data_IF_203260562692
#
_entry.id   IF_203260562692
#
_cell.length_a   1.000
_cell.length_b   1.000
_cell.length_c   1.000
_cell.angle_alpha   90.00
_cell.angle_beta   90.00
_cell.angle_gamma   90.00
#
_symmetry.space_group_name_H-M   'P 1'
#
loop_
_entity.id
_entity.type
_entity.pdbx_description
1 polymer ?
#
# COMPACT_ATOMS: atom_id res chain seq x y z
N UNK A 1 -5.34 32.33 -21.57
CA UNK A 1 -4.88 31.02 -20.62
C UNK A 1 -4.44 31.86 -19.84
N UNK A 2 -5.00 32.35 -18.60
CA UNK A 2 -4.75 32.94 -17.25
C UNK A 2 -4.11 31.45 -16.35
N UNK A 3 -2.79 31.79 -15.66
CA UNK A 3 -2.35 31.36 -14.91
C UNK A 3 -2.78 30.52 -13.96
N UNK A 4 -3.69 29.74 -13.19
CA UNK A 4 -4.76 29.34 -12.61
C UNK A 4 -3.62 29.86 -11.38
N UNK A 5 -3.82 30.35 -10.05
CA UNK A 5 -2.99 31.41 -9.63
C UNK A 5 -3.39 29.78 -7.62
N UNK A 6 -2.59 28.89 -8.01
CA UNK A 6 -2.72 28.34 -6.62
C UNK A 6 -2.46 29.33 -5.00
N UNK A 7 -3.58 28.75 -4.07
CA UNK A 7 -3.26 29.10 -2.73
C UNK A 7 -2.46 28.79 -2.03
N UNK A 8 -1.80 29.06 -0.86
CA UNK A 8 -0.57 28.40 -0.16
C UNK A 8 -0.54 27.23 -0.09
N UNK A 9 -2.22 26.85 0.37
CA UNK A 9 -2.77 25.23 1.01
C UNK A 9 -2.08 24.73 -0.09
N UNK A 10 -2.64 24.97 -1.26
CA UNK A 10 -2.47 24.24 -2.56
C UNK A 10 -1.06 23.87 -3.01
N UNK A 11 -0.25 24.98 -3.26
CA UNK A 11 1.19 24.54 -3.37
C UNK A 11 1.89 23.68 -2.52
N UNK A 12 0.99 24.27 -1.16
CA UNK A 12 1.97 22.83 -0.12
C UNK A 12 1.50 21.67 -0.19
N UNK A 13 0.46 21.17 -0.80
CA UNK A 13 0.49 20.06 -1.08
C UNK A 13 0.81 19.57 -2.60
N UNK A 14 0.59 20.21 -2.96
CA UNK A 14 1.66 19.98 -4.66
C UNK A 14 3.13 19.55 -4.10
N UNK A 15 3.88 20.19 -3.36
CA UNK A 15 5.13 19.92 -3.00
C UNK A 15 4.72 18.58 -2.18
N UNK A 16 4.17 18.56 -1.17
CA UNK A 16 3.90 17.16 -0.35
C UNK A 16 4.17 15.56 -1.57
N UNK A 17 3.46 16.09 -2.41
CA UNK A 17 2.82 14.90 -3.62
C UNK A 17 4.01 14.91 -4.26
N UNK A 18 5.11 15.89 -4.28
CA UNK A 18 6.31 16.09 -4.85
C UNK A 18 7.60 15.40 -4.27
N UNK A 19 6.95 15.78 -2.94
CA UNK A 19 8.53 15.04 -2.61
C UNK A 19 7.90 13.37 -2.39
N UNK A 20 6.94 13.05 -1.91
CA UNK A 20 6.48 11.67 -1.95
C UNK A 20 7.17 10.80 -3.37
N UNK A 21 6.48 11.24 -4.50
CA UNK A 21 6.89 10.78 -5.26
C UNK A 21 8.20 10.57 -6.21
N UNK A 22 9.29 11.72 -5.76
CA UNK A 22 10.59 11.80 -6.18
C UNK A 22 11.18 10.66 -4.88
N UNK A 23 10.88 10.57 -3.87
CA UNK A 23 11.58 9.88 -3.18
C UNK A 23 11.01 8.08 -3.18
N UNK A 24 9.80 7.91 -3.76
CA UNK A 24 9.59 6.92 -4.26
C UNK A 24 10.46 6.04 -5.64
N UNK A 25 10.53 7.11 -5.90
CA UNK A 25 11.12 6.88 -7.83
C UNK A 25 12.71 6.62 -7.55
N UNK A 26 13.38 7.21 -6.73
CA UNK A 26 14.52 7.19 -5.91
C UNK A 26 15.12 5.92 -5.62
N UNK A 27 14.13 4.96 -4.67
CA UNK A 27 14.02 4.04 -4.28
C UNK A 27 14.24 3.31 -5.32
N UNK A 28 12.82 3.08 -5.84
CA UNK A 28 12.55 2.44 -6.86
C UNK A 28 13.58 2.26 -8.06
N UNK A 29 14.54 3.53 -8.62
CA UNK A 29 15.19 2.95 -9.46
C UNK A 29 16.70 2.48 -8.87
N UNK A 30 16.95 2.88 -7.72
CA UNK A 30 18.10 1.79 -6.69
C UNK A 30 17.80 0.72 -6.83
N UNK A 31 16.98 -0.05 -6.36
CA UNK A 31 15.98 -1.22 -6.36
C UNK A 31 16.22 -1.83 -8.02
N UNK A 32 15.45 -1.37 -9.14
CA UNK A 32 16.06 -1.62 -10.27
C UNK A 32 17.00 -1.46 -10.79
N UNK A 33 18.20 -1.25 -10.61
CA UNK A 33 19.52 -1.12 -10.83
C UNK A 33 19.91 -2.34 -10.17
N UNK A 34 20.07 -2.60 -8.97
CA UNK A 34 20.56 -3.51 -8.20
C UNK A 34 19.70 -4.61 -8.13
N UNK A 35 18.52 -5.13 -9.03
CA UNK A 35 17.70 -5.56 -8.48
C UNK A 35 18.11 -7.58 -8.40
N UNK A 36 19.09 -7.28 -9.27
CA UNK A 36 19.45 -8.83 -9.09
C UNK A 36 20.59 -9.20 -8.07
N UNK A 37 21.38 -8.49 -7.27
CA UNK A 37 22.36 -8.58 -6.22
C UNK A 37 21.17 -8.97 -4.95
N UNK A 38 20.36 -7.71 -5.00
CA UNK A 38 19.20 -7.69 -3.86
C UNK A 38 18.60 -9.01 -3.74
N UNK A 39 17.75 -9.27 -4.56
CA UNK A 39 17.12 -10.64 -5.03
C UNK A 39 18.25 -12.01 -4.66
N UNK A 40 19.58 -11.85 -4.99
CA UNK A 40 20.59 -12.83 -4.65
C UNK A 40 20.90 -12.39 -2.99
N UNK A 41 20.63 -11.86 -2.23
CA UNK A 41 20.95 -11.84 -1.15
C UNK A 41 20.04 -12.19 -0.01
N UNK A 42 18.47 -11.78 -0.69
CA UNK A 42 16.67 -12.04 -0.17
C UNK A 42 16.93 -13.71 -0.21
N UNK A 43 17.62 -14.18 -1.11
CA UNK A 43 17.37 -15.68 -1.34
C UNK A 43 18.21 -16.41 -0.79
N UNK A 44 19.68 -16.03 -0.35
CA UNK A 44 20.72 -16.86 0.07
C UNK A 44 20.15 -16.88 1.33
N UNK A 45 20.18 -18.36 1.42
CA UNK A 45 20.12 -18.78 3.33
C UNK A 45 20.75 -18.52 3.90
N UNK A 46 22.47 -18.57 3.33
CA UNK A 46 23.28 -18.26 4.33
C UNK A 46 23.14 -16.80 4.70
N UNK A 47 23.20 -16.08 4.32
CA UNK A 47 22.69 -14.79 5.58
C UNK A 47 21.41 -14.80 6.61
N UNK A 48 21.45 -14.30 7.73
CA UNK A 48 20.11 -14.64 8.67
C UNK A 48 19.36 -14.00 8.11
N UNK A 49 18.30 -14.77 8.75
CA UNK A 49 16.86 -14.37 7.61
C UNK A 49 16.73 -13.25 8.06
N UNK A 50 16.62 -12.64 9.35
CA UNK A 50 16.68 -11.20 10.07
C UNK A 50 17.03 -9.91 9.22
N UNK A 51 18.21 -10.67 8.17
CA UNK A 51 18.96 -9.79 7.36
C UNK A 51 18.40 -9.65 6.61
N UNK A 52 17.86 -10.41 5.82
CA UNK A 52 17.25 -10.56 4.14
C UNK A 52 15.45 -10.00 4.39
N UNK A 53 14.96 -9.92 5.67
CA UNK A 53 13.90 -9.10 5.57
C UNK A 53 13.78 -7.95 6.07
N UNK A 54 14.76 -7.36 6.87
CA UNK A 54 15.29 -6.34 6.84
C UNK A 54 15.42 -5.86 5.49
N UNK A 55 16.33 -6.16 4.58
CA UNK A 55 17.06 -5.70 3.50
C UNK A 55 15.51 -5.50 2.67
N UNK A 56 14.59 -6.51 2.68
CA UNK A 56 13.10 -6.20 1.32
C UNK A 56 12.81 -5.20 2.30
N UNK A 57 12.33 -5.30 4.06
CA UNK A 57 11.74 -4.41 4.27
C UNK A 57 11.92 -2.87 4.07
N UNK A 58 13.27 -2.37 3.94
CA UNK A 58 13.91 -1.29 3.54
C UNK A 58 13.79 -0.94 2.23
N UNK A 59 13.87 -1.74 1.01
CA UNK A 59 12.94 -0.84 -0.29
C UNK A 59 11.29 -1.51 -0.11
N UNK A 60 10.88 -1.83 0.53
CA UNK A 60 9.22 -2.08 0.80
C UNK A 60 9.08 -0.55 1.60
N UNK A 61 9.71 -0.49 2.33
CA UNK A 61 9.16 1.08 3.32
C UNK A 61 9.65 1.74 2.48
N UNK A 62 11.19 1.65 2.00
CA UNK A 62 11.44 2.91 0.84
C UNK A 62 10.88 3.19 0.00
N UNK A 63 10.04 2.72 -1.19
CA UNK A 63 9.16 2.59 -1.92
C UNK A 63 7.36 3.52 -1.07
N UNK A 64 7.17 3.02 -0.24
CA UNK A 64 5.57 3.04 0.11
C UNK A 64 5.63 3.89 1.32
N UNK A 65 6.68 3.94 1.93
CA UNK A 65 6.75 4.70 3.68
C UNK A 65 7.48 5.86 3.90
N UNK A 66 8.65 5.81 2.99
CA UNK A 66 9.42 7.07 3.26
C UNK A 66 9.14 8.40 2.84
N UNK A 67 8.68 8.55 1.71
CA UNK A 67 8.05 9.89 1.25
C UNK A 67 7.04 10.08 1.93
N UNK A 68 6.08 9.58 2.52
CA UNK A 68 4.99 10.07 3.77
C UNK A 68 5.68 10.56 4.96
N UNK A 69 6.65 9.50 5.17
CA UNK A 69 7.19 9.75 6.64
C UNK A 69 7.77 11.22 6.33
N UNK A 70 8.25 11.65 5.80
CA UNK A 70 9.39 12.77 5.42
C UNK A 70 8.39 13.88 5.56
N UNK A 71 7.11 13.62 4.68
CA UNK A 71 6.31 14.83 4.56
C UNK A 71 5.47 15.19 5.90
N UNK A 72 5.12 14.00 6.53
CA UNK A 72 4.42 13.98 8.09
C UNK A 72 5.20 15.31 8.67
N UNK A 73 7.08 14.74 8.84
CA UNK A 73 7.78 15.30 9.67
C UNK A 73 8.00 16.49 8.98
N UNK A 74 8.23 16.86 7.93
CA UNK A 74 7.83 18.23 7.34
C UNK A 74 6.79 19.22 7.88
N UNK A 75 5.74 18.66 7.78
CA UNK A 75 4.62 19.38 8.30
C UNK A 75 3.90 19.10 9.47
N UNK A 76 4.97 18.83 10.47
CA UNK A 76 4.52 18.15 11.47
C UNK A 76 3.02 17.70 12.35
N UNK A 77 2.68 16.56 11.33
CA UNK A 77 1.36 16.32 10.71
C UNK A 77 1.29 14.32 11.85
N UNK A 78 0.94 13.94 12.76
CA UNK A 78 0.70 12.81 13.20
C UNK A 78 -0.11 11.83 12.00
N UNK A 79 0.48 10.59 12.16
CA UNK A 79 -0.69 9.24 10.72
C UNK A 79 -1.62 9.29 11.68
N UNK A 80 -1.84 9.61 13.01
CA UNK A 80 -3.13 9.14 13.66
C UNK A 80 -3.64 9.72 13.06
N UNK A 81 -3.43 11.61 12.77
CA UNK A 81 -4.49 12.64 12.15
C UNK A 81 -5.09 12.23 10.87
N UNK A 82 -4.31 11.20 10.06
CA UNK A 82 -5.41 10.20 8.78
C UNK A 82 -6.54 9.85 9.10
N UNK A 83 -6.96 9.48 10.35
CA UNK A 83 -8.20 8.73 10.44
C UNK A 83 -7.92 7.13 11.26
N UNK A 84 -6.25 6.81 12.11
CA UNK A 84 -6.27 5.82 12.99
C UNK A 84 -6.82 6.15 13.73
N UNK A 85 -8.11 5.91 13.89
CA UNK A 85 -9.15 6.15 15.24
C UNK A 85 -9.76 4.89 15.88
N UNK A 86 -10.10 4.46 16.89
CA UNK A 86 -10.43 3.43 17.27
C UNK A 86 -12.25 3.19 17.15
N UNK A 87 -12.88 4.56 17.49
CA UNK A 87 -14.35 4.65 16.86
C UNK A 87 -14.48 4.59 15.11
N UNK A 88 -15.73 3.59 15.14
CA UNK A 88 -16.17 3.18 13.92
C UNK A 88 -15.24 2.36 12.85
N UNK A 89 -14.07 1.88 13.56
CA UNK A 89 -13.15 0.58 13.34
C UNK A 89 -13.65 -0.56 12.85
N UNK A 90 -14.41 -1.38 12.89
CA UNK A 90 -15.33 -2.15 12.33
C UNK A 90 -16.09 -1.63 11.56
N UNK A 91 -16.39 -0.61 11.10
CA UNK A 91 -17.10 -0.78 10.10
C UNK A 91 -16.34 -0.45 9.16
N UNK A 92 -15.07 0.78 9.22
CA UNK A 92 -14.00 0.62 8.12
C UNK A 92 -13.54 -0.76 7.73
N UNK A 93 -13.08 -1.66 8.60
CA UNK A 93 -13.08 -3.22 8.12
C UNK A 93 -13.76 -3.74 7.53
N UNK A 94 -14.75 -3.85 7.58
CA UNK A 94 -16.08 -4.55 7.14
C UNK A 94 -16.57 -3.98 5.39
N UNK A 95 -16.33 -2.66 5.54
CA UNK A 95 -15.94 -2.45 4.03
C UNK A 95 -15.82 -2.63 3.66
N UNK A 96 -13.70 -2.73 3.82
CA UNK A 96 -12.86 -2.79 3.32
C UNK A 96 -12.66 -4.30 2.79
N UNK A 97 -13.01 -4.89 3.37
CA UNK A 97 -13.32 -6.63 3.24
C UNK A 97 -14.24 -6.83 2.35
N UNK A 98 -15.08 -6.20 2.49
CA UNK A 98 -16.30 -6.54 1.02
C UNK A 98 -15.88 -5.99 -0.07
N UNK A 99 -15.03 -4.94 -0.45
CA UNK A 99 -14.23 -4.60 -1.69
C UNK A 99 -13.16 -5.42 -1.90
N UNK A 100 -12.35 -6.27 -1.31
CA UNK A 100 -11.87 -7.50 -1.55
C UNK A 100 -12.76 -9.00 -1.94
N UNK A 101 -13.67 -8.86 -1.67
CA UNK A 101 -14.56 -10.11 -2.07
C UNK A 101 -14.15 -10.59 -3.57
N UNK A 102 -14.19 -9.62 -4.46
CA UNK A 102 -14.39 -10.04 -5.87
C UNK A 102 -13.29 -10.40 -5.83
N UNK A 103 -11.76 -9.95 -5.47
CA UNK A 103 -10.42 -10.69 -5.82
C UNK A 103 -10.27 -12.01 -5.14
N UNK A 104 -11.44 -12.30 -4.10
CA UNK A 104 -10.91 -13.52 -3.48
C UNK A 104 -11.38 -14.76 -4.36
N UNK A 105 -12.57 -14.68 -4.91
CA UNK A 105 -13.38 -15.12 -5.78
C UNK A 105 -12.74 -15.36 -7.16
N UNK A 106 -12.27 -14.38 -7.49
CA UNK A 106 -11.07 -14.47 -8.94
C UNK A 106 -10.28 -15.82 -8.48
N UNK A 107 -8.88 -15.19 -7.49
CA UNK A 107 -8.14 -15.99 -7.20
C UNK A 107 -8.45 -17.28 -6.79
N UNK A 108 -9.63 -17.79 -6.60
CA UNK A 108 -10.19 -19.17 -5.95
C UNK A 108 -10.43 -19.61 -7.69
N UNK A 109 -11.21 -19.23 -8.25
CA UNK A 109 -12.13 -19.64 -9.67
C UNK A 109 -11.07 -19.73 -11.10
N UNK A 110 -9.87 -19.28 -10.53
CA UNK A 110 -8.65 -19.28 -11.87
C UNK A 110 -7.42 -20.11 -11.09
N UNK A 111 -7.38 -20.51 -10.09
CA UNK A 111 -6.74 -21.42 -9.52
C UNK A 111 -5.12 -20.38 -8.96
N UNK A 112 -5.16 -19.32 -8.87
CA UNK A 112 -4.37 -18.56 -8.60
C UNK A 112 -3.76 -18.95 -7.17
N UNK A 113 -4.40 -19.21 -6.14
CA UNK A 113 -4.22 -19.48 -5.05
C UNK A 113 -5.43 -20.80 -4.58
N UNK A 114 -4.77 -21.41 -3.41
CA UNK A 114 -4.95 -22.70 -3.45
C UNK A 114 -5.10 -22.53 -1.41
N UNK A 115 -4.45 -21.55 -1.07
CA UNK A 115 -4.42 -21.69 0.63
C UNK A 115 -4.22 -20.08 1.11
N UNK A 116 -4.82 -19.74 2.13
CA UNK A 116 -4.88 -18.27 2.88
C UNK A 116 -3.78 -18.26 4.00
N UNK A 117 -2.66 -17.28 3.82
CA UNK A 117 -1.95 -17.09 4.81
C UNK A 117 -1.49 -15.39 4.77
N UNK A 118 -1.58 -14.60 5.60
CA UNK A 118 -1.02 -13.31 5.50
C UNK A 118 0.36 -13.24 4.96
N UNK A 119 0.76 -11.96 3.94
CA UNK A 119 1.78 -12.30 3.07
C UNK A 119 2.41 -13.68 3.02
N UNK A 120 1.85 -14.22 2.49
CA UNK A 120 2.24 -15.27 1.76
C UNK A 120 2.97 -15.19 0.39
N UNK A 121 3.02 -13.90 -0.31
CA UNK A 121 3.66 -13.65 -1.02
C UNK A 121 4.74 -12.93 -1.03
N UNK A 122 5.06 -12.07 0.39
CA UNK A 122 6.37 -12.30 0.69
C UNK A 122 7.04 -12.88 0.48
N UNK A 123 8.30 -13.08 -0.35
CA UNK A 123 9.62 -14.05 0.11
C UNK A 123 9.84 -14.70 0.98
N UNK A 124 9.98 -13.78 2.09
CA UNK A 124 11.00 -14.28 3.40
C UNK A 124 9.93 -15.10 4.44
N UNK A 125 7.99 -14.83 3.78
CA UNK A 125 7.32 -15.05 5.25
C UNK A 125 7.25 -17.15 5.53
N UNK A 126 7.32 -17.68 4.56
CA UNK A 126 7.58 -19.02 5.17
C UNK A 126 8.37 -19.50 6.13
N UNK A 127 10.01 -19.16 5.47
CA UNK A 127 11.13 -18.91 6.40
C UNK A 127 10.59 -18.66 7.94
N UNK A 128 10.71 -17.27 8.02
CA UNK A 128 10.23 -16.22 8.99
C UNK A 128 9.32 -17.03 9.93
N UNK A 129 8.43 -17.87 9.33
CA UNK A 129 7.45 -18.27 9.89
C UNK A 129 7.94 -19.98 10.90
N UNK A 130 8.89 -20.25 10.22
CA UNK A 130 9.52 -21.62 10.32
C UNK A 130 10.32 -21.42 11.48
N UNK A 131 11.19 -20.09 11.48
CA UNK A 131 12.21 -19.66 12.56
C UNK A 131 11.80 -19.77 14.11
N UNK A 132 12.35 -20.35 14.75
CA UNK A 132 12.72 -19.96 16.14
C UNK A 132 12.29 -18.68 16.62
N UNK A 133 11.17 -18.72 18.26
CA UNK A 133 11.49 -17.92 18.90
C UNK A 133 12.76 -17.22 19.29
N UNK A 134 13.04 -15.69 19.49
CA UNK A 134 11.66 -14.66 19.11
C UNK A 134 12.54 -14.01 17.64
N UNK A 135 12.57 -15.12 16.59
CA UNK A 135 12.94 -14.50 15.30
C UNK A 135 11.90 -14.30 14.34
N UNK A 136 11.20 -15.23 14.39
CA UNK A 136 9.28 -15.34 14.10
C UNK A 136 8.86 -14.08 14.00
N UNK A 137 8.55 -13.83 15.25
CA UNK A 137 7.97 -12.85 16.01
C UNK A 137 8.43 -11.13 15.40
N UNK A 138 9.98 -11.16 15.55
CA UNK A 138 10.27 -9.81 15.25
C UNK A 138 10.21 -10.14 13.27
N UNK A 139 10.90 -10.55 12.52
CA UNK A 139 10.73 -11.01 11.26
C UNK A 139 9.31 -10.65 11.01
N UNK A 140 7.84 -11.29 11.71
CA UNK A 140 6.62 -10.89 10.97
C UNK A 140 6.52 -9.49 11.87
N UNK A 141 6.57 -8.66 12.28
CA UNK A 141 6.44 -7.56 13.05
C UNK A 141 7.35 -6.36 11.97
N UNK A 142 8.39 -6.90 11.52
CA UNK A 142 9.13 -6.28 10.08
C UNK A 142 8.32 -6.21 9.24
N UNK A 143 7.55 -7.29 8.63
CA UNK A 143 7.18 -7.34 7.43
C UNK A 143 5.64 -6.95 7.46
N UNK A 144 4.73 -6.76 8.45
CA UNK A 144 3.49 -6.65 8.94
C UNK A 144 3.70 -4.89 8.94
N UNK A 145 5.02 -4.10 8.82
CA UNK A 145 4.77 -2.86 9.55
C UNK A 145 5.23 -1.95 7.58
N UNK A 146 6.03 -3.15 6.90
CA UNK A 146 6.19 -2.43 5.91
C UNK A 146 5.46 -2.58 4.66
N UNK A 147 4.71 -3.78 4.61
CA UNK A 147 3.66 -4.33 3.62
C UNK A 147 2.19 -3.88 3.69
N UNK A 148 2.08 -4.12 5.23
CA UNK A 148 0.90 -4.00 6.21
C UNK A 148 0.44 -2.86 6.12
N UNK A 149 1.22 -2.13 7.05
CA UNK A 149 1.01 -0.62 7.53
C UNK A 149 1.48 0.45 6.14
N UNK A 150 2.66 -0.16 6.14
CA UNK A 150 3.29 1.35 5.05
C UNK A 150 2.78 1.40 3.58
N UNK A 151 2.52 0.00 3.29
CA UNK A 151 1.86 -0.14 1.98
C UNK A 151 0.25 0.39 1.72
N UNK A 152 -0.43 -0.13 2.38
CA UNK A 152 -2.05 0.67 2.82
C UNK A 152 -2.07 1.47 3.52
N UNK A 153 -1.56 2.53 4.56
CA UNK A 153 -1.28 3.58 4.70
C UNK A 153 -1.21 4.62 3.89
N UNK A 154 0.17 4.21 2.94
CA UNK A 154 1.07 5.14 1.69
C UNK A 154 -0.63 5.77 0.83
N UNK A 155 -1.54 4.46 0.35
CA UNK A 155 -2.86 5.27 -0.57
C UNK A 155 -3.30 5.80 0.52
N UNK A 156 -3.78 6.25 1.86
CA UNK A 156 -4.24 6.92 2.51
C UNK A 156 -4.19 8.24 2.37
N UNK A 157 -2.95 8.40 2.88
CA UNK A 157 -2.07 9.92 2.85
C UNK A 157 -1.65 10.54 1.29
N UNK A 158 -1.97 10.14 0.39
CA UNK A 158 -1.80 10.28 -0.97
C UNK A 158 -3.60 10.63 -1.13
N UNK A 159 -4.19 9.73 -1.14
CA UNK A 159 -5.47 10.32 -1.88
C UNK A 159 -5.79 11.14 -0.87
N UNK A 160 -5.63 11.67 0.44
CA UNK A 160 -5.94 12.64 1.08
C UNK A 160 -5.28 13.73 0.68
N UNK A 161 -4.02 13.75 0.32
CA UNK A 161 -3.38 15.15 -0.24
C UNK A 161 -3.87 15.58 -1.78
N UNK A 162 -4.33 14.48 -2.43
CA UNK A 162 -4.68 14.71 -3.64
C UNK A 162 -6.46 15.37 -3.68
N UNK A 163 -7.05 14.25 -2.91
CA UNK A 163 -8.48 15.39 -2.39
C UNK A 163 -8.47 16.48 -1.77
N UNK A 164 -7.43 16.58 -1.17
CA UNK A 164 -7.50 18.41 -0.41
C UNK A 164 -6.68 19.04 -2.02
N UNK A 165 -5.82 18.80 -2.62
CA UNK A 165 -5.55 19.87 -3.70
C UNK A 165 -6.73 19.91 -5.06
N UNK A 166 -7.42 18.93 -5.36
CA UNK A 166 -8.82 19.05 -6.03
C UNK A 166 -9.53 18.22 -5.56
N UNK A 167 -10.24 19.23 -4.74
CA UNK A 167 -11.68 18.76 -4.04
C UNK A 167 -12.88 18.96 -5.07
N UNK A 168 -13.86 17.78 -4.39
CA UNK A 168 -14.78 17.73 -5.71
C UNK A 168 -16.09 17.42 -4.16
N UNK A 169 -17.37 18.69 -5.16
CA UNK A 169 -18.71 18.04 -4.51
C UNK A 169 -19.17 16.69 -5.08
N UNK A 170 -18.80 16.01 -5.61
CA UNK A 170 -19.27 14.57 -5.38
C UNK A 170 -18.48 13.31 -4.89
N UNK A 171 -19.32 12.81 -4.42
CA UNK A 171 -18.73 11.95 -3.14
C UNK A 171 -18.07 10.68 -4.06
N UNK A 172 -18.38 10.06 -4.97
CA UNK A 172 -18.00 9.28 -5.91
C UNK A 172 -16.89 9.83 -6.81
N UNK A 173 -16.74 10.70 -6.95
CA UNK A 173 -15.78 11.50 -7.80
C UNK A 173 -14.27 11.92 -6.93
N UNK A 174 -13.80 10.52 -6.03
CA UNK A 174 -12.47 10.75 -5.41
C UNK A 174 -10.98 10.55 -6.56
N UNK A 175 -10.84 12.18 -6.76
CA UNK A 175 -9.35 11.82 -7.35
C UNK A 175 -8.55 11.14 -7.12
N UNK A 176 -8.30 11.34 -5.18
CA UNK A 176 -7.15 10.62 -4.87
C UNK A 176 -7.56 9.30 -4.64
N UNK A 177 -8.73 8.69 -4.58
CA UNK A 177 -9.02 7.58 -4.71
C UNK A 177 -8.50 6.57 -6.24
N UNK A 178 -9.07 7.11 -7.66
CA UNK A 178 -8.86 7.18 -8.55
C UNK A 178 -7.51 7.10 -8.85
N UNK A 179 -6.39 8.12 -8.35
CA UNK A 179 -5.29 8.11 -8.90
C UNK A 179 -4.52 7.21 -7.83
N UNK A 180 -4.81 6.53 -6.83
CA UNK A 180 -3.98 5.40 -6.21
C UNK A 180 -4.53 4.10 -6.49
N UNK A 181 -6.03 3.97 -7.02
CA UNK A 181 -5.92 2.63 -7.45
C UNK A 181 -5.42 2.28 -8.82
N UNK A 182 -4.98 3.58 -10.09
CA UNK A 182 -4.53 3.33 -11.10
C UNK A 182 -2.83 3.00 -10.77
N UNK A 183 -2.71 4.09 -9.94
CA UNK A 183 -0.88 3.73 -10.01
C UNK A 183 -0.73 2.41 -9.21
N UNK A 184 -1.36 1.56 -7.81
CA UNK A 184 -1.71 0.58 -7.71
C UNK A 184 -1.51 -0.56 -9.32
N UNK A 185 -2.71 -0.60 -9.67
CA UNK A 185 -2.45 -1.40 -11.21
C UNK A 185 -1.42 -1.26 -11.76
N UNK A 186 -0.85 0.00 -12.18
CA UNK A 186 0.50 0.32 -13.21
C UNK A 186 2.14 -0.37 -11.67
N UNK A 187 1.63 -0.35 -10.81
CA UNK A 187 3.23 -0.84 -9.58
C UNK A 187 3.03 -2.32 -9.75
N UNK A 188 1.87 -2.85 -9.77
CA UNK A 188 1.88 -4.51 -9.59
C UNK A 188 2.15 -5.26 -11.06
N UNK A 189 1.80 -4.49 -12.18
CA UNK A 189 1.98 -4.66 -13.28
C UNK A 189 0.71 -5.38 -13.98
N UNK A 190 -0.81 -5.13 -13.03
CA UNK A 190 -1.51 -5.86 -13.95
C UNK A 190 -2.91 -5.06 -14.60
N UNK A 191 -1.65 -4.45 -15.65
CA UNK A 191 -2.52 -4.37 -17.06
C UNK A 191 -3.00 -5.18 -17.89
N UNK A 192 -4.39 -5.52 -17.92
CA UNK A 192 -4.85 -6.35 -18.27
C UNK A 192 -5.05 -6.39 -20.04
N UNK A 193 -4.27 -7.35 -20.14
CA UNK A 193 -4.19 -7.45 -21.44
C UNK A 193 -4.83 -8.90 -22.41
N UNK A 194 -5.30 -9.67 -21.16
CA UNK A 194 -6.08 -11.04 -21.26
C UNK A 194 -7.33 -10.83 -20.56
N UNK A 195 -8.19 -11.70 -21.00
CA UNK A 195 -10.05 -11.97 -20.36
C UNK A 195 -9.29 -12.05 -18.72
N UNK A 196 -8.45 -12.62 -18.26
CA UNK A 196 -8.34 -12.46 -16.47
C UNK A 196 -7.42 -11.52 -16.26
N UNK A 197 -6.70 -11.00 -16.73
CA UNK A 197 -5.71 -10.33 -16.20
C UNK A 197 -6.66 -8.27 -16.38
N UNK A 198 -7.48 -8.60 -17.49
CA UNK A 198 -8.94 -7.52 -17.33
C UNK A 198 -9.77 -8.00 -16.15
N UNK A 199 -10.15 -9.15 -15.55
CA UNK A 199 -10.85 -9.25 -14.41
C UNK A 199 -9.79 -8.62 -13.24
N UNK A 200 -8.67 -9.31 -13.79
CA UNK A 200 -7.74 -8.84 -12.23
C UNK A 200 -7.62 -7.66 -11.82
N UNK A 201 -7.27 -6.73 -13.44
CA UNK A 201 -7.09 -4.89 -13.00
C UNK A 201 -8.36 -4.43 -12.63
N UNK A 202 -9.82 -5.06 -12.81
CA UNK A 202 -11.06 -4.39 -12.18
C UNK A 202 -10.85 -4.39 -10.65
N UNK A 203 -10.75 -5.78 -10.48
CA UNK A 203 -10.45 -6.00 -8.57
C UNK A 203 -9.92 -5.55 -8.06
N UNK A 204 -8.14 -4.79 -8.67
CA UNK A 204 -7.94 -4.58 -7.75
C UNK A 204 -7.96 -3.02 -7.76
N UNK A 205 -8.33 -2.15 -8.64
CA UNK A 205 -9.41 -0.65 -8.73
C UNK A 205 -10.44 -1.13 -7.84
N UNK A 206 -11.61 -2.14 -7.89
CA UNK A 206 -12.26 -2.18 -6.74
C UNK A 206 -11.88 -2.11 -5.21
N UNK A 207 -11.08 -3.26 -5.19
CA UNK A 207 -10.52 -3.16 -3.83
C UNK A 207 -9.53 -1.79 -3.81
N UNK A 208 -8.58 -0.70 -4.01
CA UNK A 208 -7.69 0.35 -3.80
C UNK A 208 -9.28 1.79 -3.72
N UNK A 209 -9.57 1.54 -4.69
CA UNK A 209 -10.60 2.74 -4.74
C UNK A 209 -12.26 2.28 -3.60
N UNK A 210 -12.28 1.17 -3.37
CA UNK A 210 -13.17 1.03 -2.32
C UNK A 210 -12.96 0.88 -1.37
N UNK A 211 -11.72 1.02 -0.58
CA UNK A 211 -11.22 0.63 0.84
C UNK A 211 -11.07 2.55 0.74
N UNK A 212 -10.38 3.41 -0.05
CA UNK A 212 -10.02 4.74 0.45
C UNK A 212 -11.70 5.88 0.22
N UNK A 213 -12.71 5.15 -0.27
CA UNK A 213 -13.60 5.75 -0.12
C UNK A 213 -14.64 4.44 1.14
N UNK A 214 -14.18 3.89 1.43
CA UNK A 214 -15.07 3.51 3.33
C UNK A 214 -14.31 4.15 4.03
N UNK A 215 -12.47 4.49 3.76
CA UNK A 215 -11.98 5.37 4.93
C UNK A 215 -13.27 6.47 4.84
N UNK A 216 -13.06 7.34 3.46
CA UNK A 216 -13.79 9.05 3.57
C UNK A 216 -15.08 9.15 4.23
N UNK A 217 -15.93 7.15 4.42
CA UNK A 217 -17.40 7.16 4.75
C UNK A 217 -17.46 7.10 6.35
N UNK A 218 -16.34 6.21 6.56
CA UNK A 218 -16.28 6.49 8.31
C UNK A 218 -15.19 7.17 8.92
N UNK A 219 -14.13 8.07 8.04
CA UNK A 219 -13.57 8.94 8.44
C UNK A 219 -12.37 7.99 9.49
N UNK A 220 -11.83 6.55 8.41
CA UNK A 220 -11.18 5.52 9.15
C UNK A 220 -10.48 4.63 8.31
N UNK A 221 -8.97 4.36 8.59
CA UNK A 221 -8.10 3.99 7.46
C UNK A 221 -7.67 2.83 8.56
N UNK A 222 -8.08 2.05 10.01
CA UNK A 222 -7.54 0.71 9.91
C UNK A 222 -7.70 -0.34 8.97
N UNK A 223 -9.19 -0.18 8.16
CA UNK A 223 -9.37 -0.77 6.71
C UNK A 223 -8.45 -0.71 5.68
N UNK A 224 -8.51 0.35 5.68
CA UNK A 224 -6.95 0.29 4.27
C UNK A 224 -5.68 -0.57 5.21
N UNK A 225 -5.31 -0.44 6.36
CA UNK A 225 -4.34 -0.99 6.98
C UNK A 225 -4.70 -2.64 7.27
N UNK A 226 -5.76 -3.14 7.38
CA UNK A 226 -6.03 -4.45 7.24
C UNK A 226 -5.93 -5.27 6.76
N UNK A 227 -6.42 -4.66 4.82
CA UNK A 227 -6.49 -5.49 3.92
C UNK A 227 -5.17 -5.72 3.75
N UNK A 228 -4.28 -4.51 3.74
CA UNK A 228 -3.06 -4.66 4.11
C UNK A 228 -1.77 -6.11 4.31
N UNK A 229 -2.77 -5.94 5.39
CA UNK A 229 -2.41 -6.85 6.82
C UNK A 229 -2.17 -8.25 6.35
N UNK A 230 -3.85 -8.50 5.95
CA UNK A 230 -4.66 -9.83 6.24
C UNK A 230 -5.00 -10.32 4.84
N UNK A 231 -5.40 -9.44 3.48
CA UNK A 231 -5.44 -9.57 2.26
C UNK A 231 -4.56 -9.49 1.23
N UNK A 232 -4.29 -8.51 1.14
CA UNK A 232 -3.69 -8.05 -0.23
C UNK A 232 -2.27 -9.15 -0.67
N UNK A 233 -1.69 -9.59 0.39
CA UNK A 233 -0.41 -10.23 -0.12
C UNK A 233 -0.70 -12.10 0.19
N UNK A 234 -2.08 -12.29 0.84
CA UNK A 234 -2.58 -13.48 1.34
C UNK A 234 -2.89 -15.15 0.74
N UNK A 235 -3.33 -14.09 -1.29
CA UNK A 235 -3.50 -15.56 -1.25
C UNK A 235 -2.23 -15.81 -2.78
#
# INVERSE_FOLDING_TARGET
MDKIKLDENQKRLDIDLWIIMIVSFIILGIFIVFQKEIYGIIKNDEFPILSRVLLAAFFQYGLAGFGITIVSILRKEHFISYGLKMKGMFLSILFCVLCFIPNIIFSYTLGQSNSYLPFQTVLTTKEVLASDFPINVIGMLITATAWGFFEGFNYVVISEKINRRYPTNYRFLNWGAIFCSVMCILIHGAVGVSFEGIIEMISIFIIIYGMLLAKEFTSNAWGCVFIFVFLWNAF
#
